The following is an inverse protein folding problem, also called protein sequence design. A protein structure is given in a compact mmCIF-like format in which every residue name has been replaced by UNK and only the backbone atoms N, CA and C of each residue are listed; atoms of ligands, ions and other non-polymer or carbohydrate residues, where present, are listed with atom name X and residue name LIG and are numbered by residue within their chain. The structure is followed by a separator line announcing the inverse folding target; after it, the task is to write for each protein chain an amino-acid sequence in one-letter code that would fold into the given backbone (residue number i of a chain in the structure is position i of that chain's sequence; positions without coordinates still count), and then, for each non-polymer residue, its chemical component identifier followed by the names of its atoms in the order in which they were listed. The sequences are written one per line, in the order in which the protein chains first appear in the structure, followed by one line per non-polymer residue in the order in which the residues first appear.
data_IF_258317916598
#
_entry.id   IF_258317916598
#
_cell.length_a   1.000
_cell.length_b   1.000
_cell.length_c   1.000
_cell.angle_alpha   90.00
_cell.angle_beta   90.00
_cell.angle_gamma   90.00
#
_symmetry.space_group_name_H-M   'P 1'
#
loop_
_entity.id
_entity.type
_entity.pdbx_description
1 polymer ?
#
# COMPACT_ATOMS: atom_id res chain seq x y z
N UNK A 1 27.84 40.97 70.49
CA UNK A 1 28.03 39.58 70.46
C UNK A 1 26.69 38.57 70.52
N UNK A 2 25.80 38.71 69.47
CA UNK A 2 24.37 38.43 69.44
C UNK A 2 24.20 36.95 70.45
N UNK A 3 23.61 37.05 70.99
CA UNK A 3 22.92 35.92 71.93
C UNK A 3 21.78 35.52 70.86
N UNK A 4 20.99 35.70 69.86
CA UNK A 4 20.26 35.61 69.33
C UNK A 4 20.77 35.18 67.84
N UNK A 5 21.94 35.73 67.07
CA UNK A 5 22.27 34.50 66.46
C UNK A 5 22.80 32.88 66.73
N UNK A 6 23.06 32.99 67.80
CA UNK A 6 22.99 31.61 68.90
C UNK A 6 22.37 30.96 69.36
N UNK A 7 21.18 31.35 69.47
CA UNK A 7 19.57 30.53 69.53
C UNK A 7 19.69 29.80 68.19
N UNK A 8 19.38 30.81 67.24
CA UNK A 8 18.95 29.96 65.32
C UNK A 8 20.13 29.07 65.10
N UNK A 9 20.90 28.83 65.40
CA UNK A 9 22.10 27.90 65.08
C UNK A 9 21.82 26.90 65.54
N UNK A 10 21.21 26.80 67.23
CA UNK A 10 21.23 25.79 67.80
C UNK A 10 20.08 25.06 67.61
N UNK A 11 18.65 25.76 66.90
CA UNK A 11 17.36 25.34 66.55
C UNK A 11 17.54 24.94 65.32
N UNK A 12 18.37 25.30 64.10
CA UNK A 12 18.85 24.65 63.02
C UNK A 12 19.25 23.38 63.05
N UNK A 13 20.39 22.86 64.26
CA UNK A 13 21.05 21.84 63.58
C UNK A 13 20.28 20.27 64.67
N UNK A 14 19.24 20.69 65.27
CA UNK A 14 17.98 19.43 65.95
C UNK A 14 17.16 19.40 65.20
N UNK A 15 16.52 20.45 64.55
CA UNK A 15 15.37 20.08 63.42
C UNK A 15 16.07 19.27 62.30
N UNK A 16 17.46 19.24 61.68
CA UNK A 16 17.44 18.64 60.37
C UNK A 16 18.08 17.19 60.91
N UNK A 17 18.90 17.21 61.80
CA UNK A 17 18.96 15.40 62.66
C UNK A 17 18.00 14.65 63.01
N UNK A 18 16.23 15.38 62.92
CA UNK A 18 15.62 14.42 63.31
C UNK A 18 14.86 14.55 61.85
N UNK A 19 14.90 14.85 60.78
CA UNK A 19 14.42 14.67 59.40
C UNK A 19 14.58 13.39 58.89
N UNK A 20 16.14 12.68 59.35
CA UNK A 20 16.59 11.33 58.82
C UNK A 20 16.13 10.26 60.32
N UNK A 21 15.92 10.86 61.32
CA UNK A 21 15.23 9.92 62.52
C UNK A 21 14.11 9.71 62.50
N UNK A 22 13.28 10.46 61.51
CA UNK A 22 11.44 10.33 61.57
C UNK A 22 11.29 9.80 59.96
N UNK A 23 12.01 9.90 59.41
CA UNK A 23 12.43 9.15 57.89
C UNK A 23 12.43 7.87 58.32
N UNK A 24 13.62 7.37 59.12
CA UNK A 24 13.55 5.99 59.28
C UNK A 24 12.67 5.46 60.37
N UNK A 25 12.45 6.08 60.81
CA UNK A 25 11.14 5.56 62.13
C UNK A 25 9.91 6.04 61.22
N UNK A 26 9.58 6.46 60.46
CA UNK A 26 8.33 6.19 59.56
C UNK A 26 8.79 5.11 58.69
N UNK A 27 9.98 4.74 58.09
CA UNK A 27 10.47 3.55 56.84
C UNK A 27 10.04 2.27 58.01
N UNK A 28 10.42 2.30 59.40
CA UNK A 28 10.13 1.33 60.12
C UNK A 28 8.97 0.70 60.54
N UNK A 29 8.12 1.98 60.57
CA UNK A 29 6.31 1.80 61.41
C UNK A 29 5.87 1.62 59.91
N UNK A 30 5.78 2.38 58.65
CA UNK A 30 4.72 2.77 58.11
C UNK A 30 5.38 2.08 56.62
N UNK A 31 6.85 2.26 56.52
CA UNK A 31 7.17 1.47 55.33
C UNK A 31 7.00 0.49 54.60
N UNK A 32 7.06 -1.13 54.88
CA UNK A 32 6.57 -2.11 54.19
C UNK A 32 5.64 -1.89 54.02
N UNK A 33 4.28 -0.90 54.25
CA UNK A 33 2.84 -0.79 53.89
C UNK A 33 2.95 -0.41 52.47
N UNK A 34 3.69 0.80 52.85
CA UNK A 34 3.25 1.80 51.75
C UNK A 34 4.99 1.45 50.42
N UNK A 35 5.67 0.91 50.75
CA UNK A 35 6.22 -0.10 49.60
C UNK A 35 5.90 -1.11 49.11
N UNK A 36 5.28 -1.60 49.93
CA UNK A 36 4.00 -3.17 49.71
C UNK A 36 3.17 -2.48 48.04
N UNK A 37 2.56 -1.35 48.73
CA UNK A 37 1.30 -0.68 47.66
C UNK A 37 1.98 -0.08 46.58
N UNK A 38 3.55 0.75 46.67
CA UNK A 38 4.24 1.20 45.51
C UNK A 38 4.40 -0.14 44.54
N UNK A 39 5.19 -0.96 45.07
CA UNK A 39 5.05 -2.29 44.30
C UNK A 39 3.91 -3.00 43.66
N UNK A 40 2.72 -2.91 44.39
CA UNK A 40 2.29 -3.12 43.67
C UNK A 40 1.62 -2.53 42.24
N UNK A 41 1.81 -1.42 42.48
CA UNK A 41 1.33 -0.10 41.21
C UNK A 41 2.40 -0.29 40.58
N UNK A 42 3.36 -0.52 40.64
CA UNK A 42 4.59 -1.27 39.59
C UNK A 42 4.73 -2.10 38.51
N UNK A 43 4.14 -3.43 39.79
CA UNK A 43 3.53 -4.69 39.61
C UNK A 43 2.69 -4.47 38.38
N UNK A 44 1.79 -3.42 38.73
CA UNK A 44 0.58 -3.29 37.79
C UNK A 44 0.85 -2.92 36.61
N UNK A 45 1.48 -1.46 36.62
CA UNK A 45 2.52 -0.90 35.10
C UNK A 45 3.11 -1.82 34.48
N UNK A 46 4.02 -2.73 34.89
CA UNK A 46 4.55 -3.87 34.15
C UNK A 46 3.90 -4.82 33.82
N UNK A 47 2.92 -5.24 34.01
CA UNK A 47 2.09 -6.33 33.67
C UNK A 47 1.12 -5.64 32.28
N UNK A 48 0.44 -4.38 32.57
CA UNK A 48 0.07 -3.64 31.77
C UNK A 48 0.77 -3.45 30.07
N UNK A 49 2.12 -2.55 30.85
CA UNK A 49 3.02 -2.89 29.53
C UNK A 49 3.10 -3.85 28.88
N UNK A 50 3.71 -5.37 29.58
CA UNK A 50 3.68 -6.19 28.98
C UNK A 50 2.62 -6.72 28.03
N UNK A 51 1.64 -6.55 28.61
CA UNK A 51 0.32 -7.30 27.67
C UNK A 51 0.08 -6.64 26.63
N UNK A 52 0.29 -5.09 26.55
CA UNK A 52 0.44 -4.45 25.30
C UNK A 52 1.25 -4.79 24.39
N UNK A 53 2.77 -4.93 24.87
CA UNK A 53 3.56 -5.76 23.89
C UNK A 53 3.33 -6.37 23.41
N UNK A 54 2.46 -7.67 24.09
CA UNK A 54 2.32 -8.64 23.23
C UNK A 54 1.69 -8.79 21.91
N UNK A 55 0.35 -7.64 21.90
CA UNK A 55 -0.26 -7.66 20.86
C UNK A 55 0.59 -6.27 19.78
N UNK A 56 1.06 -5.26 19.90
CA UNK A 56 2.26 -4.76 19.34
C UNK A 56 3.05 -5.78 18.14
N UNK A 57 3.52 -6.88 18.86
CA UNK A 57 4.76 -7.61 18.34
C UNK A 57 4.10 -8.18 17.55
N UNK A 58 2.65 -8.91 18.01
CA UNK A 58 2.07 -9.38 17.17
C UNK A 58 1.42 -8.91 15.59
N UNK A 59 1.06 -7.93 15.55
CA UNK A 59 0.56 -7.38 14.78
C UNK A 59 1.85 -6.98 13.76
N UNK A 60 3.34 -6.45 14.46
CA UNK A 60 4.42 -5.68 13.53
C UNK A 60 4.99 -7.25 12.92
N UNK A 61 4.55 -8.54 13.75
CA UNK A 61 5.07 -9.67 12.93
C UNK A 61 4.30 -10.04 11.63
N UNK A 62 2.82 -9.90 11.95
CA UNK A 62 1.86 -10.46 10.55
C UNK A 62 2.30 -8.94 9.84
N UNK A 63 2.36 -7.80 9.73
CA UNK A 63 3.19 -6.70 8.93
C UNK A 63 4.33 -7.14 8.18
N UNK A 64 5.33 -7.76 8.65
CA UNK A 64 6.29 -8.26 8.10
C UNK A 64 6.14 -9.02 7.38
N UNK A 65 5.47 -10.58 8.18
CA UNK A 65 5.35 -11.41 7.01
C UNK A 65 4.67 -10.82 5.90
N UNK A 66 3.93 -9.49 5.87
CA UNK A 66 3.62 -9.56 4.24
C UNK A 66 4.25 -8.35 3.60
N UNK A 67 4.97 -7.80 4.35
CA UNK A 67 5.93 -7.06 3.30
C UNK A 67 6.61 -8.01 2.79
N UNK A 68 7.16 -9.18 3.52
CA UNK A 68 7.93 -10.43 2.68
C UNK A 68 7.55 -10.69 1.94
N UNK A 69 6.09 -11.64 1.97
CA UNK A 69 5.41 -11.66 1.27
C UNK A 69 4.89 -11.23 -0.28
N UNK A 70 4.86 -9.69 -0.01
CA UNK A 70 4.77 -8.36 -1.38
C UNK A 70 5.93 -8.54 -1.95
N UNK A 71 7.47 -8.58 -1.62
CA UNK A 71 8.50 -8.75 -2.39
C UNK A 71 8.40 -9.91 -3.10
N UNK A 72 7.87 -10.80 -2.99
CA UNK A 72 8.21 -11.96 -3.70
C UNK A 72 7.23 -11.85 -5.07
N UNK A 73 6.04 -11.21 -5.42
CA UNK A 73 5.54 -10.86 -6.46
C UNK A 73 4.90 -12.47 -6.60
N UNK A 74 4.28 -13.16 -5.61
CA UNK A 74 4.09 -14.40 -5.73
C UNK A 74 2.27 -14.34 -5.55
N UNK A 75 0.91 -14.51 -5.95
CA UNK A 75 -0.33 -14.01 -5.11
C UNK A 75 -0.39 -15.02 -4.26
N UNK A 76 0.01 -16.21 -4.02
CA UNK A 76 0.08 -17.36 -3.17
C UNK A 76 0.59 -17.10 -1.81
N UNK A 77 2.04 -16.05 -1.68
CA UNK A 77 2.21 -15.75 -0.71
C UNK A 77 1.63 -15.18 -0.06
N UNK A 78 0.67 -14.34 -0.70
CA UNK A 78 0.00 -13.35 0.03
C UNK A 78 -1.15 -14.12 0.82
N UNK A 79 -1.76 -14.92 -0.49
CA UNK A 79 -3.20 -15.74 0.65
C UNK A 79 -2.45 -16.20 1.70
N UNK A 80 -1.07 -17.00 1.79
CA UNK A 80 -0.87 -17.33 2.99
C UNK A 80 -0.85 -17.08 4.26
N UNK A 81 -0.29 -15.64 3.90
CA UNK A 81 -0.48 -14.94 4.76
C UNK A 81 -1.23 -13.86 5.35
N UNK A 82 -2.04 -13.77 4.42
CA UNK A 82 -3.56 -13.04 4.78
C UNK A 82 -4.49 -14.33 5.44
N UNK A 83 -4.61 -15.47 5.68
CA UNK A 83 -5.01 -16.66 6.20
C UNK A 83 -4.49 -17.11 7.66
N UNK A 84 -2.98 -17.23 7.55
CA UNK A 84 -2.23 -16.72 8.73
C UNK A 84 -2.93 -16.23 10.04
N UNK A 85 -2.91 -14.57 9.12
CA UNK A 85 -3.06 -13.10 10.09
C UNK A 85 -4.94 -12.48 9.96
N UNK A 86 -5.53 -13.41 9.60
CA UNK A 86 -6.90 -12.36 8.73
C UNK A 86 -7.05 -11.54 10.30
N UNK A 87 -7.05 -11.65 11.66
CA UNK A 87 -7.20 -11.21 12.38
C UNK A 87 -6.61 -10.08 12.66
N UNK A 88 -5.68 -9.64 12.03
CA UNK A 88 -4.90 -8.20 12.49
C UNK A 88 -5.64 -7.11 11.40
N UNK A 89 -6.27 -6.51 11.62
CA UNK A 89 -6.48 -4.77 10.87
C UNK A 89 -7.10 -5.44 9.74
N UNK A 90 -6.87 -4.49 8.51
CA UNK A 90 -7.07 -5.02 7.10
C UNK A 90 -6.17 -5.48 6.46
N UNK A 91 -5.68 -6.51 7.22
CA UNK A 91 -4.48 -7.24 6.48
C UNK A 91 -5.09 -8.63 5.68
N UNK A 92 -6.02 -9.01 5.97
CA UNK A 92 -6.78 -10.02 5.37
C UNK A 92 -7.43 -8.94 3.75
N UNK A 93 -8.14 -8.16 3.76
CA UNK A 93 -8.45 -7.24 3.13
C UNK A 93 -7.73 -6.94 2.06
N UNK A 94 -6.63 -6.40 2.53
CA UNK A 94 -5.51 -5.75 1.54
C UNK A 94 -4.56 -6.91 0.72
N UNK A 95 -4.00 -8.00 1.54
CA UNK A 95 -3.82 -9.27 1.06
C UNK A 95 -4.68 -9.54 -0.15
N UNK A 96 -5.87 -10.17 0.06
CA UNK A 96 -6.61 -10.35 -0.91
C UNK A 96 -6.72 -9.67 -2.15
N UNK A 97 -7.15 -8.02 -1.95
CA UNK A 97 -6.80 -7.51 -2.85
C UNK A 97 -5.24 -7.30 -3.78
N UNK A 98 -4.52 -7.34 -2.79
CA UNK A 98 -3.01 -7.12 -3.53
C UNK A 98 -2.68 -8.63 -4.43
N UNK A 99 -3.02 -10.09 -3.95
CA UNK A 99 -3.23 -11.25 -4.45
C UNK A 99 -3.77 -11.67 -6.05
N UNK A 100 -5.20 -10.66 -6.17
CA UNK A 100 -5.70 -10.71 -7.28
C UNK A 100 -6.06 -9.66 -8.00
N UNK A 101 -4.68 -8.24 -7.70
CA UNK A 101 -4.43 -7.30 -8.61
C UNK A 101 -2.76 -8.61 -8.98
N UNK A 102 -2.26 -9.10 -8.80
CA UNK A 102 -0.92 -9.60 -8.82
C UNK A 102 -1.26 -10.58 -10.61
N UNK A 103 -2.54 -11.26 -10.26
CA UNK A 103 -2.78 -12.18 -11.06
C UNK A 103 -3.45 -10.97 -12.16
N UNK A 104 -4.09 -10.67 -11.58
CA UNK A 104 -4.55 -9.40 -13.10
C UNK A 104 -3.29 -8.51 -13.52
N UNK A 105 -2.23 -8.23 -12.94
CA UNK A 105 -1.42 -7.62 -13.68
C UNK A 105 -0.80 -8.71 -14.63
N UNK A 106 -0.76 -9.91 -13.93
CA UNK A 106 0.27 -10.95 -14.79
C UNK A 106 -0.67 -11.19 -16.31
N UNK A 107 -2.17 -10.97 -16.63
CA UNK A 107 -2.31 -10.86 -17.82
C UNK A 107 -2.49 -9.66 -18.44
N UNK A 108 -2.62 -8.71 -17.95
CA UNK A 108 -2.35 -7.39 -18.73
C UNK A 108 -1.07 -7.50 -19.31
N UNK A 109 -0.01 -7.56 -18.54
CA UNK A 109 1.67 -7.87 -18.96
C UNK A 109 1.90 -9.45 -20.06
N UNK A 110 0.90 -10.07 -19.89
CA UNK A 110 0.56 -11.11 -20.87
C UNK A 110 1.85 -12.34 -20.52
N UNK A 111 2.39 -11.74 -18.93
CA UNK A 111 3.60 -13.29 -18.53
C UNK A 111 3.26 -13.71 -17.10
N UNK A 112 3.63 -14.67 -16.81
CA UNK A 112 3.12 -15.62 -15.61
C UNK A 112 3.45 -14.65 -14.53
N UNK A 113 3.53 -14.88 -13.41
CA UNK A 113 3.55 -14.50 -11.87
C UNK A 113 4.58 -14.88 -11.35
N UNK A 114 5.30 -13.72 -10.44
CA UNK A 114 6.80 -13.84 -9.79
C UNK A 114 7.58 -13.66 -11.26
N UNK A 115 7.37 -13.24 -12.18
CA UNK A 115 8.61 -12.73 -13.45
C UNK A 115 9.44 -11.67 -12.96
N UNK A 116 10.65 -12.02 -13.11
CA UNK A 116 11.86 -10.98 -13.03
C UNK A 116 12.79 -10.62 -14.24
N UNK A 117 13.41 -9.22 -14.32
CA UNK A 117 14.25 -9.35 -15.41
C UNK A 117 14.75 -10.56 -16.16
N UNK A 118 15.56 -11.31 -15.73
CA UNK A 118 16.15 -12.12 -16.00
C UNK A 118 15.16 -13.40 -16.54
N UNK A 119 14.02 -13.96 -16.24
CA UNK A 119 13.15 -14.60 -16.54
C UNK A 119 12.00 -14.29 -17.13
N UNK A 120 11.41 -14.04 -18.32
CA UNK A 120 9.98 -13.51 -18.71
C UNK A 120 9.54 -15.20 -19.59
N UNK A 121 8.22 -15.48 -18.59
CA UNK A 121 7.68 -16.34 -19.39
C UNK A 121 6.12 -16.05 -19.98
N UNK A 122 6.00 -16.52 -21.09
CA UNK A 122 4.69 -15.82 -22.06
C UNK A 122 3.53 -16.68 -21.28
N UNK A 123 2.45 -15.95 -21.07
CA UNK A 123 1.46 -16.61 -20.13
C UNK A 123 0.22 -17.29 -21.69
N UNK A 124 0.24 -18.49 -21.54
CA UNK A 124 -1.02 -19.48 -22.35
C UNK A 124 -1.99 -18.99 -22.21
N UNK A 125 -3.01 -19.12 -22.97
CA UNK A 125 -4.45 -18.94 -22.97
C UNK A 125 -5.25 -19.60 -21.60
N UNK A 126 -4.48 -21.04 -21.39
CA UNK A 126 -5.28 -21.57 -19.99
C UNK A 126 -4.86 -20.97 -19.06
N UNK A 127 -3.47 -20.64 -19.14
CA UNK A 127 -3.37 -20.20 -17.56
C UNK A 127 -4.05 -18.06 -17.60
N UNK A 128 -4.38 -17.77 -18.76
CA UNK A 128 -4.51 -16.86 -18.62
C UNK A 128 -5.94 -16.66 -18.26
N UNK A 129 -6.79 -17.65 -18.73
CA UNK A 129 -8.23 -18.51 -17.70
C UNK A 129 -8.06 -18.40 -16.46
N UNK A 130 -7.34 -19.37 -16.05
CA UNK A 130 -6.81 -19.63 -14.64
C UNK A 130 -6.86 -18.27 -13.67
N UNK A 131 -5.73 -16.97 -14.44
CA UNK A 131 -5.38 -16.02 -13.57
C UNK A 131 -6.79 -15.14 -13.57
N UNK A 132 -7.38 -15.20 -14.24
CA UNK A 132 -8.63 -14.47 -14.18
C UNK A 132 -9.97 -15.28 -13.33
N UNK A 133 -9.88 -16.41 -13.71
CA UNK A 133 -10.46 -16.69 -12.62
C UNK A 133 -10.23 -16.91 -11.32
N UNK A 134 -8.75 -16.53 -10.86
CA UNK A 134 -8.52 -16.78 -9.37
C UNK A 134 -8.73 -15.43 -8.55
N UNK A 135 -8.12 -14.38 -9.68
CA UNK A 135 -8.45 -12.90 -9.84
C UNK A 135 -9.79 -12.47 -9.08
N UNK A 136 -10.72 -13.29 -9.68
CA UNK A 136 -12.45 -12.65 -9.70
C UNK A 136 -12.56 -13.63 -8.34
N UNK A 137 -12.32 -14.70 -8.10
CA UNK A 137 -12.50 -15.62 -6.55
C UNK A 137 -12.19 -14.61 -5.82
N UNK A 138 -11.08 -14.33 -5.75
CA UNK A 138 -10.33 -13.10 -4.57
C UNK A 138 -11.33 -11.75 -4.25
N UNK A 139 -11.19 -10.99 -5.54
CA UNK A 139 -11.79 -9.97 -5.02
C UNK A 139 -13.26 -10.32 -4.97
N UNK A 140 -13.91 -11.03 -5.41
CA UNK A 140 -15.60 -11.97 -4.80
C UNK A 140 -15.10 -12.03 -2.95
N UNK A 141 -14.03 -12.33 -2.64
CA UNK A 141 -13.88 -12.80 -1.25
C UNK A 141 -13.76 -11.82 -0.51
N UNK A 142 -12.87 -11.08 -0.80
CA UNK A 142 -12.97 -9.49 -0.49
C UNK A 142 -13.89 -9.00 -0.44
N UNK A 143 -15.00 -9.04 -1.38
CA UNK A 143 -16.28 -8.27 -0.93
C UNK A 143 -17.41 -8.58 -0.42
N UNK A 144 -17.12 -10.16 0.00
CA UNK A 144 -17.78 -10.86 1.38
C UNK A 144 -17.45 -10.26 2.13
N UNK A 145 -16.28 -9.16 2.91
CA UNK A 145 -16.02 -8.68 4.23
C UNK A 145 -17.07 -7.21 4.14
N UNK A 146 -17.73 -7.13 3.34
CA UNK A 146 -18.21 -5.72 3.05
C UNK A 146 -19.41 -5.73 4.15
N UNK A 147 -19.26 -4.72 5.07
CA UNK A 147 -19.88 -4.32 6.67
C UNK A 147 -20.65 -3.73 5.99
N UNK A 148 -21.11 -2.77 5.08
CA UNK A 148 -20.90 -1.50 5.03
C UNK A 148 -20.41 -0.09 5.68
N UNK A 149 -19.24 -0.31 5.95
CA UNK A 149 -18.69 1.09 6.56
C UNK A 149 -18.08 1.38 5.88
N UNK A 150 -18.01 2.81 6.07
CA UNK A 150 -16.87 3.53 5.07
C UNK A 150 -15.38 3.19 5.70
N UNK A 151 -15.46 2.45 6.87
CA UNK A 151 -13.59 1.77 6.70
C UNK A 151 -13.20 1.01 5.69
N UNK A 152 -14.42 0.31 5.02
CA UNK A 152 -14.20 -0.57 4.14
C UNK A 152 -14.21 -0.47 2.91
N UNK A 153 -15.19 0.66 3.00
CA UNK A 153 -15.60 0.77 1.14
C UNK A 153 -14.38 0.75 0.53
N UNK A 154 -12.98 1.81 0.63
CA UNK A 154 -11.84 1.63 -0.51
C UNK A 154 -11.76 0.42 -0.94
N UNK A 155 -11.59 -0.61 -0.09
CA UNK A 155 -11.60 -2.13 -0.15
C UNK A 155 -12.33 -2.43 -1.40
N UNK A 156 -13.67 -2.36 -0.99
CA UNK A 156 -14.78 -2.84 -1.73
C UNK A 156 -15.00 -2.72 -2.98
N UNK A 157 -14.69 -1.38 -3.21
CA UNK A 157 -15.20 -0.65 -4.36
C UNK A 157 -13.66 -0.95 -4.97
N UNK A 158 -12.45 -1.28 -4.78
CA UNK A 158 -11.05 -1.67 -5.51
C UNK A 158 -11.54 -3.21 -5.99
N UNK A 159 -12.07 -4.03 -4.72
CA UNK A 159 -12.18 -5.23 -5.23
C UNK A 159 -13.76 -5.15 -6.52
N UNK A 160 -14.40 -4.38 -6.33
CA UNK A 160 -15.63 -4.24 -7.47
C UNK A 160 -15.08 -3.91 -8.91
N UNK A 161 -14.17 -2.43 -8.85
CA UNK A 161 -12.92 -2.66 -9.97
C UNK A 161 -12.60 -3.34 -10.52
N UNK A 162 -11.58 -4.63 -9.74
CA UNK A 162 -10.96 -5.85 -10.35
C UNK A 162 -12.01 -6.29 -10.75
N UNK A 163 -12.99 -7.22 -9.93
CA UNK A 163 -14.11 -8.24 -10.88
C UNK A 163 -14.67 -7.14 -12.31
N UNK A 164 -14.42 -5.88 -12.62
CA UNK A 164 -15.00 -5.40 -13.75
C UNK A 164 -14.01 -5.25 -14.56
N UNK A 165 -12.92 -5.12 -14.13
CA UNK A 165 -11.81 -5.19 -15.00
C UNK A 165 -11.44 -6.78 -15.70
N UNK A 166 -11.68 -7.73 -14.55
CA UNK A 166 -11.83 -9.41 -15.11
C UNK A 166 -13.03 -10.22 -16.24
N UNK A 167 -13.93 -9.18 -15.99
CA UNK A 167 -15.09 -9.14 -16.91
C UNK A 167 -15.00 -8.84 -18.16
N UNK A 168 -14.36 -7.54 -18.24
CA UNK A 168 -13.83 -7.03 -19.64
C UNK A 168 -12.41 -7.57 -20.34
N UNK A 169 -11.79 -8.12 -19.31
CA UNK A 169 -10.80 -9.00 -20.03
C UNK A 169 -11.42 -10.48 -20.82
N UNK A 170 -12.60 -10.57 -19.96
CA UNK A 170 -13.44 -11.90 -20.98
C UNK A 170 -14.47 -11.71 -21.64
N UNK A 171 -14.27 -10.12 -22.00
CA UNK A 171 -15.18 -9.85 -22.80
C UNK A 171 -16.82 -9.80 -22.62
N UNK A 172 -17.37 -9.86 -21.01
CA UNK A 172 -18.81 -9.77 -20.48
C UNK A 172 -18.29 -8.34 -20.08
N UNK A 173 -19.26 -7.67 -20.97
CA UNK A 173 -19.29 -6.08 -21.22
C UNK A 173 -20.52 -6.06 -19.80
N UNK A 174 -21.96 -6.99 -19.82
CA UNK A 174 -22.85 -6.95 -19.22
C UNK A 174 -22.07 -7.10 -17.43
N UNK A 175 -21.72 -8.20 -17.40
CA UNK A 175 -21.21 -8.13 -15.62
C UNK A 175 -20.22 -7.08 -15.55
N UNK A 176 -19.25 -6.60 -16.27
CA UNK A 176 -18.13 -5.86 -16.26
C UNK A 176 -19.49 -4.07 -16.04
N UNK A 177 -20.35 -3.72 -16.77
CA UNK A 177 -21.67 -2.68 -15.93
C UNK A 177 -21.94 -3.03 -15.12
N UNK A 178 -22.48 -4.22 -14.51
CA UNK A 178 -22.96 -4.29 -13.09
C UNK A 178 -22.44 -4.09 -12.31
N UNK A 179 -21.22 -4.73 -12.06
CA UNK A 179 -20.00 -4.14 -11.06
C UNK A 179 -19.72 -2.81 -10.97
N UNK A 180 -19.65 -1.94 -12.13
CA UNK A 180 -19.48 -0.43 -12.16
C UNK A 180 -21.09 0.42 -11.48
N UNK A 181 -22.41 -0.65 -12.05
CA UNK A 181 -23.35 0.02 -11.43
C UNK A 181 -23.24 0.19 -10.00
N UNK A 182 -22.79 -1.14 -9.01
CA UNK A 182 -22.69 -1.24 -7.91
C UNK A 182 -21.69 -0.31 -7.09
N UNK A 183 -20.44 0.24 -7.96
CA UNK A 183 -19.51 1.04 -7.32
C UNK A 183 -20.11 2.44 -7.12
N UNK A 184 -20.87 2.88 -8.33
CA UNK A 184 -21.48 4.12 -8.44
C UNK A 184 -23.06 3.97 -7.11
N UNK A 185 -23.44 3.05 -6.63
CA UNK A 185 -24.21 2.70 -5.75
C UNK A 185 -23.63 2.88 -4.24
N UNK A 186 -22.29 2.11 -4.09
CA UNK A 186 -21.42 1.69 -2.72
C UNK A 186 -20.46 3.20 -2.37
N UNK A 187 -19.99 4.08 -3.60
CA UNK A 187 -18.95 4.82 -3.50
C UNK A 187 -19.26 6.54 -3.57
N UNK A 188 -20.63 6.70 -4.57
CA UNK A 188 -21.01 7.83 -4.83
C UNK A 188 -21.18 9.49 -3.09
N UNK A 189 -21.19 8.75 -2.15
CA UNK A 189 -21.49 9.61 -1.29
C UNK A 189 -19.99 10.27 0.01
N UNK A 190 -18.94 8.75 -0.55
CA UNK A 190 -17.38 8.40 0.35
C UNK A 190 -16.47 8.98 -0.66
N UNK A 191 -16.66 8.68 -1.95
CA UNK A 191 -15.48 8.43 -2.72
C UNK A 191 -16.18 9.24 -4.01
N UNK A 192 -16.81 10.15 -4.68
CA UNK A 192 -17.38 10.44 -5.62
C UNK A 192 -16.58 10.49 -6.96
N UNK A 193 -14.73 10.57 -6.54
CA UNK A 193 -14.05 10.41 -7.85
C UNK A 193 -13.86 9.12 -8.32
N UNK A 194 -13.82 8.04 -7.42
CA UNK A 194 -14.19 6.74 -7.72
C UNK A 194 -15.36 6.13 -8.55
N UNK A 195 -16.97 6.80 -7.89
CA UNK A 195 -18.09 6.79 -8.68
C UNK A 195 -17.83 7.96 -9.83
N UNK A 196 -17.22 8.61 -9.95
CA UNK A 196 -16.88 9.53 -11.59
C UNK A 196 -16.55 8.41 -12.35
N UNK A 197 -15.07 7.59 -12.25
CA UNK A 197 -14.03 6.58 -13.39
C UNK A 197 -15.31 5.57 -13.63
N UNK A 198 -15.86 5.18 -12.15
CA UNK A 198 -17.15 4.25 -12.97
C UNK A 198 -18.04 4.38 -14.22
N UNK A 199 -18.79 5.56 -14.22
CA UNK A 199 -19.62 6.48 -14.57
C UNK A 199 -18.93 6.21 -16.17
N UNK A 200 -17.66 6.62 -16.10
CA UNK A 200 -17.26 6.79 -17.51
C UNK A 200 -16.37 5.64 -18.27
N UNK A 201 -16.12 4.90 -17.53
CA UNK A 201 -16.12 3.37 -17.50
C UNK A 201 -17.34 2.55 -18.05
N UNK A 202 -18.40 2.75 -17.50
CA UNK A 202 -19.47 2.81 -18.26
C UNK A 202 -20.16 3.32 -19.62
N UNK A 203 -19.92 4.59 -19.84
CA UNK A 203 -20.18 5.08 -21.22
C UNK A 203 -18.91 4.88 -22.44
N UNK A 204 -17.65 4.32 -22.06
CA UNK A 204 -17.11 3.73 -22.86
C UNK A 204 -17.10 2.17 -23.33
N UNK A 205 -18.19 1.81 -22.43
CA UNK A 205 -17.82 -0.02 -22.50
C UNK A 205 -18.10 -0.51 -23.59
N UNK A 206 -19.29 0.00 -24.52
CA UNK A 206 -19.16 -0.67 -25.81
C UNK A 206 -18.79 -0.36 -27.13
N UNK A 207 -17.39 0.84 -26.71
CA UNK A 207 -16.29 0.89 -27.53
C UNK A 207 -15.51 -0.21 -27.25
N UNK A 208 -15.29 -1.29 -26.23
CA UNK A 208 -14.35 -1.92 -26.20
C UNK A 208 -14.38 -3.57 -26.78
N UNK A 209 -15.82 -3.68 -27.82
CA UNK A 209 -16.42 -4.61 -28.80
C UNK A 209 -16.11 -4.29 -29.94
N UNK A 210 -15.40 -2.93 -30.02
CA UNK A 210 -15.13 -2.69 -31.07
C UNK A 210 -13.76 -3.18 -31.72
N UNK A 211 -13.35 -4.07 -32.79
CA UNK A 211 -12.18 -4.92 -33.24
C UNK A 211 -11.32 -3.36 -33.66
N UNK A 212 -10.21 -2.90 -32.99
CA UNK A 212 -8.88 -2.09 -33.51
C UNK A 212 -8.56 -2.81 -34.57
N UNK A 213 -8.30 -2.23 -35.87
CA UNK A 213 -8.01 -3.18 -36.98
C UNK A 213 -6.28 -2.47 -36.62
N UNK A 214 -5.37 -3.26 -36.67
CA UNK A 214 -4.54 -2.69 -36.49
C UNK A 214 -3.73 -2.96 -37.81
N UNK A 215 -2.77 -1.74 -38.25
CA UNK A 215 -2.36 -1.85 -39.41
C UNK A 215 -1.53 -3.20 -39.72
N UNK A 216 -1.88 -3.51 -41.12
CA UNK A 216 -0.94 -4.70 -41.42
C UNK A 216 0.57 -4.15 -41.80
N UNK A 217 1.83 -5.05 -41.76
CA UNK A 217 2.89 -4.90 -41.90
C UNK A 217 3.09 -4.13 -43.57
N UNK A 218 2.43 -4.84 -44.62
CA UNK A 218 2.33 -3.77 -45.99
C UNK A 218 2.48 -1.99 -45.68
N UNK A 219 0.94 -1.92 -44.94
CA UNK A 219 0.98 -0.55 -44.79
C UNK A 219 1.44 -0.41 -43.53
N UNK A 220 2.28 -0.84 -43.08
CA UNK A 220 3.60 0.16 -41.98
C UNK A 220 4.69 0.34 -43.20
N UNK A 221 5.14 -0.62 -43.61
CA UNK A 221 6.25 -0.46 -44.92
C UNK A 221 5.99 0.50 -45.75
N UNK A 222 4.85 0.67 -46.44
CA UNK A 222 4.40 1.40 -47.39
C UNK A 222 3.98 2.86 -46.95
N UNK A 223 3.78 3.38 -45.72
CA UNK A 223 4.00 4.45 -44.81
C UNK A 223 5.31 4.98 -44.46
N UNK A 224 6.39 4.23 -44.35
CA UNK A 224 7.95 4.22 -43.95
C UNK A 224 8.34 4.76 -45.00
N UNK A 225 7.89 4.40 -46.29
CA UNK A 225 8.95 4.21 -47.51
C UNK A 225 8.23 5.55 -48.07
N UNK A 226 6.76 5.76 -47.55
CA UNK A 226 6.38 7.56 -48.14
C UNK A 226 6.97 8.33 -47.31
N UNK A 227 7.58 8.52 -46.23
CA UNK A 227 8.21 9.23 -45.31
C UNK A 227 9.77 9.27 -46.64
N UNK A 228 10.51 10.32 -47.12
CA UNK A 228 11.64 10.80 -47.56
C UNK A 228 12.22 9.94 -46.17
N UNK A 229 13.30 8.95 -46.45
CA UNK A 229 14.13 8.90 -45.45
C UNK A 229 15.15 10.03 -45.38
N UNK A 230 15.53 10.93 -44.48
CA UNK A 230 16.18 11.79 -44.41
C UNK A 230 17.77 11.73 -45.06
N UNK A 231 17.66 12.48 -45.89
CA UNK A 231 19.39 11.90 -46.50
C UNK A 231 20.32 11.74 -45.51
N UNK A 232 20.97 10.74 -44.96
CA UNK A 232 21.81 10.50 -43.91
C UNK A 232 23.47 11.19 -44.32
N UNK A 233 23.42 11.89 -45.41
CA UNK A 233 24.70 12.52 -45.97
C UNK A 233 24.68 13.81 -45.24
N UNK A 234 25.47 13.88 -44.13
CA UNK A 234 25.80 15.38 -43.50
C UNK A 234 25.91 16.21 -44.59
N UNK A 235 25.23 17.03 -44.76
CA UNK A 235 25.07 18.10 -45.19
C UNK A 235 26.28 19.38 -44.32
N UNK A 236 27.54 18.72 -44.64
CA UNK A 236 29.10 19.31 -44.55
C UNK A 236 28.40 20.66 -45.96
N UNK A 237 28.17 21.62 -45.07
CA UNK A 237 28.35 22.88 -45.69
C UNK A 237 29.43 23.16 -45.47
N UNK A 238 30.45 22.79 -46.64
CA UNK A 238 32.08 23.38 -46.46
C UNK A 238 32.23 24.61 -46.32
N UNK A 239 32.86 24.74 -45.49
CA UNK A 239 33.40 26.76 -45.12
C UNK A 239 33.80 27.49 -46.54
N UNK A 240 33.88 26.86 -47.75
CA UNK A 240 33.47 27.59 -49.07
C UNK A 240 32.66 28.68 -49.37
N UNK A 241 31.45 28.72 -48.42
CA UNK A 241 30.30 29.34 -48.44
C UNK A 241 30.81 30.77 -47.57
N UNK A 242 31.40 30.85 -46.69
CA UNK A 242 32.48 32.06 -46.04
C UNK A 242 33.46 32.75 -46.69
N UNK A 243 34.07 32.39 -48.22
CA UNK A 243 35.27 32.65 -48.34
C UNK A 243 34.22 33.96 -49.29
N UNK A 244 33.03 33.83 -49.68
CA UNK A 244 32.27 34.69 -50.96
C UNK A 244 32.14 36.16 -49.72
N UNK A 245 32.64 36.03 -48.58
CA UNK A 245 32.29 37.73 -47.80
C UNK A 245 33.54 38.01 -46.84
N UNK A 246 34.47 37.24 -47.42
CA UNK A 246 35.88 38.20 -47.07
C UNK A 246 36.37 39.26 -48.58
N UNK A 247 35.75 38.87 -49.57
CA UNK A 247 36.33 39.55 -50.91
C UNK A 247 35.55 40.83 -51.46
N UNK A 248 34.70 40.95 -50.57
CA UNK A 248 33.55 42.31 -50.93
C UNK A 248 33.72 43.30 -49.86
N UNK A 249 35.00 43.64 -49.43
CA UNK A 249 35.13 44.47 -48.87
C UNK A 249 36.73 45.07 -48.91
N UNK A 250 36.84 45.84 -50.65
CA UNK A 250 38.03 46.37 -50.65
C UNK A 250 37.44 47.58 -51.31
#
# INVERSE_FOLDING_TARGET
MDRDRLKDIQTADISESNVNEDFVHWLKTKGPNYLLIIMVVIAGMLWWQNYQRGEEQYQAEAWSAYAEAASTGLPASLEDVTQVHADVDALQELGLLSAADLYLKAVINNNTVGNNEATTTILTADERSFYLDKADALYAELIKSDDNSDSITLFVVSGMFGRAAVAESKGDTENAKHFYELILARASDVFPGLSTQAKYRIETLDTLTDAIVLPTDAEVTARNNQVEQRDPTPVNSTIDALKDLSDSNE
#
